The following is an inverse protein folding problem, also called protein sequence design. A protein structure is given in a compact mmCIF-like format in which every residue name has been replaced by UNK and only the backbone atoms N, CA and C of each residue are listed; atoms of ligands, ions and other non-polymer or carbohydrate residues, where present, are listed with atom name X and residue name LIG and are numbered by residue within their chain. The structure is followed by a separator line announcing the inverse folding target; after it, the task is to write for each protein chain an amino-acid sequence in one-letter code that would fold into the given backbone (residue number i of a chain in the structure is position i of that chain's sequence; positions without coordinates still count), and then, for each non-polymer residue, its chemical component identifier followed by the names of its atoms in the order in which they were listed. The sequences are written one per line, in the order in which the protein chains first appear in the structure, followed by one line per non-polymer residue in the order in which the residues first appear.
data_IF_589342275057
#
_entry.id   IF_589342275057
#
_cell.length_a   1.000
_cell.length_b   1.000
_cell.length_c   1.000
_cell.angle_alpha   90.00
_cell.angle_beta   90.00
_cell.angle_gamma   90.00
#
_symmetry.space_group_name_H-M   'P 1'
#
loop_
_entity.id
_entity.type
_entity.pdbx_description
1 polymer ?
#
# COMPACT_ATOMS: atom_id res chain seq x y z
N UNK A 1 23.66 -50.77 -5.93
CA UNK A 1 23.00 -51.86 -6.79
C UNK A 1 23.19 -51.10 -8.34
N UNK A 2 23.72 -52.15 -9.32
CA UNK A 2 23.86 -52.62 -10.50
C UNK A 2 23.98 -51.41 -11.87
N UNK A 3 24.81 -51.31 -11.92
CA UNK A 3 25.16 -50.87 -13.38
C UNK A 3 24.90 -50.93 -14.47
N UNK A 4 24.25 -50.42 -15.16
CA UNK A 4 23.70 -50.86 -16.68
C UNK A 4 24.21 -49.94 -18.14
N UNK A 5 25.58 -50.33 -18.51
CA UNK A 5 26.08 -49.75 -19.89
C UNK A 5 26.13 -50.37 -21.14
N UNK A 6 25.44 -50.21 -21.92
CA UNK A 6 26.09 -50.95 -22.64
C UNK A 6 25.67 -49.53 -24.38
N UNK A 7 26.24 -50.19 -25.63
CA UNK A 7 26.93 -48.50 -26.11
C UNK A 7 26.52 -48.66 -27.94
N UNK A 8 26.83 -48.00 -28.18
CA UNK A 8 26.65 -47.28 -30.20
C UNK A 8 26.11 -48.23 -30.93
N UNK A 9 25.96 -47.52 -31.62
CA UNK A 9 25.33 -47.36 -32.90
C UNK A 9 25.86 -46.22 -33.50
N UNK A 10 26.39 -45.53 -34.72
CA UNK A 10 26.50 -44.72 -35.30
C UNK A 10 25.94 -45.06 -37.05
N UNK A 11 26.65 -44.61 -37.97
CA UNK A 11 25.98 -43.19 -38.57
C UNK A 11 25.30 -43.54 -39.69
N UNK A 12 25.04 -42.36 -40.91
CA UNK A 12 24.64 -42.33 -41.97
C UNK A 12 22.90 -42.60 -42.46
N UNK A 13 22.18 -41.57 -43.37
CA UNK A 13 21.14 -41.56 -44.33
C UNK A 13 21.16 -39.73 -44.53
N UNK A 14 21.30 -39.25 -45.74
CA UNK A 14 20.85 -38.37 -46.59
C UNK A 14 20.00 -39.27 -47.47
N UNK A 15 18.61 -38.64 -48.14
CA UNK A 15 18.34 -38.89 -48.89
C UNK A 15 16.76 -38.23 -49.20
N UNK A 16 16.40 -37.16 -49.38
CA UNK A 16 15.61 -36.20 -50.23
C UNK A 16 14.28 -37.00 -51.09
N UNK A 17 13.22 -36.16 -51.06
CA UNK A 17 12.36 -36.63 -51.61
C UNK A 17 10.81 -35.87 -51.08
N UNK A 18 10.41 -35.13 -51.20
CA UNK A 18 9.24 -34.49 -52.05
C UNK A 18 8.16 -35.57 -51.53
N UNK A 19 6.92 -35.13 -51.03
CA UNK A 19 5.46 -35.13 -51.18
C UNK A 19 4.68 -33.95 -51.52
N UNK A 20 4.11 -33.69 -52.67
CA UNK A 20 3.29 -32.81 -52.41
C UNK A 20 1.94 -33.27 -52.82
N UNK A 21 0.82 -32.49 -51.50
CA UNK A 21 -0.43 -33.68 -51.26
C UNK A 21 -0.98 -32.49 -50.25
N UNK A 22 -1.35 -31.46 -51.22
CA UNK A 22 -2.93 -30.64 -51.21
C UNK A 22 -3.94 -30.98 -49.77
N UNK A 23 -4.14 -30.12 -48.98
CA UNK A 23 -5.93 -30.26 -48.81
C UNK A 23 -6.03 -28.45 -48.49
N UNK A 24 -6.96 -28.03 -49.28
CA UNK A 24 -8.09 -27.25 -49.28
C UNK A 24 -8.05 -26.22 -47.60
N UNK A 25 -8.32 -24.99 -47.23
CA UNK A 25 -8.51 -24.46 -46.49
C UNK A 25 -8.23 -23.21 -46.19
N UNK A 26 -8.22 -22.11 -46.56
CA UNK A 26 -8.40 -20.63 -45.94
C UNK A 26 -9.01 -20.30 -44.56
N UNK A 27 -8.49 -21.41 -43.92
CA UNK A 27 -9.23 -20.82 -42.27
C UNK A 27 -8.96 -20.13 -41.62
N UNK A 28 -10.03 -18.89 -40.90
CA UNK A 28 -10.54 -18.20 -40.24
C UNK A 28 -9.21 -16.88 -40.35
N UNK A 29 -10.19 -15.95 -40.85
CA UNK A 29 -9.47 -14.12 -40.69
C UNK A 29 -9.64 -14.49 -39.61
N UNK A 30 -9.05 -14.21 -38.77
CA UNK A 30 -9.43 -13.70 -37.33
C UNK A 30 -9.10 -12.06 -37.48
N UNK A 31 -9.92 -11.67 -38.08
CA UNK A 31 -10.51 -9.69 -37.65
C UNK A 31 -9.70 -9.42 -36.26
N UNK A 32 -8.26 -9.27 -35.94
CA UNK A 32 -8.26 -8.63 -34.72
C UNK A 32 -8.79 -7.31 -34.68
N UNK A 33 -10.59 -7.36 -34.39
CA UNK A 33 -10.73 -5.96 -33.67
C UNK A 33 -10.03 -5.80 -32.96
N UNK A 34 -9.23 -4.52 -32.92
CA UNK A 34 -8.74 -3.77 -32.03
C UNK A 34 -9.44 -3.29 -31.42
N UNK A 35 -9.80 -3.98 -30.00
CA UNK A 35 -10.76 -3.05 -28.74
C UNK A 35 -9.70 -2.15 -28.41
N UNK A 36 -10.16 -0.50 -28.98
CA UNK A 36 -10.25 0.70 -28.10
C UNK A 36 -10.06 0.28 -27.29
N UNK A 37 -8.81 0.45 -26.01
CA UNK A 37 -9.20 0.11 -24.67
C UNK A 37 -10.02 1.97 -24.06
N UNK A 38 -11.03 1.42 -23.45
CA UNK A 38 -11.61 2.54 -22.98
C UNK A 38 -10.68 3.23 -22.62
N UNK A 39 -11.20 4.69 -23.14
CA UNK A 39 -10.31 5.86 -22.63
C UNK A 39 -10.48 5.66 -21.44
N UNK A 40 -9.19 5.53 -20.39
CA UNK A 40 -9.06 5.44 -19.08
C UNK A 40 -9.25 6.99 -18.66
N UNK A 41 -9.79 7.76 -18.47
CA UNK A 41 -9.98 8.81 -17.38
C UNK A 41 -8.65 9.32 -17.07
N UNK A 42 -8.62 10.35 -17.52
CA UNK A 42 -6.74 10.62 -17.07
C UNK A 42 -6.68 10.42 -15.76
N UNK A 43 -5.17 10.31 -15.14
CA UNK A 43 -5.57 9.46 -14.03
C UNK A 43 -5.35 11.19 -12.73
N UNK A 44 -5.86 11.09 -12.18
CA UNK A 44 -6.51 12.42 -11.14
C UNK A 44 -4.84 12.77 -10.61
N UNK A 45 -4.11 13.64 -10.47
CA UNK A 45 -2.64 14.13 -10.40
C UNK A 45 -2.37 13.68 -8.97
N UNK A 46 -1.67 12.95 -9.01
CA UNK A 46 -0.85 12.02 -7.62
C UNK A 46 0.00 12.55 -7.04
N UNK A 47 -0.47 13.61 -5.88
CA UNK A 47 0.29 14.38 -4.63
C UNK A 47 1.86 14.05 -5.07
N UNK A 48 2.76 14.32 -4.61
CA UNK A 48 3.77 13.92 -4.37
C UNK A 48 4.11 13.60 -2.78
N UNK A 49 4.57 12.36 -2.96
CA UNK A 49 4.99 11.49 -1.78
C UNK A 49 5.45 12.02 -0.65
N UNK A 50 6.01 13.29 -1.07
CA UNK A 50 7.07 14.36 -0.29
C UNK A 50 5.59 15.14 0.64
N UNK A 51 5.13 16.27 0.03
CA UNK A 51 3.90 16.98 -0.20
C UNK A 51 2.36 16.02 0.88
N UNK A 52 2.39 14.89 0.34
CA UNK A 52 1.78 14.46 1.26
C UNK A 52 2.07 13.96 2.72
N UNK A 53 3.08 13.54 2.64
CA UNK A 53 4.43 13.93 4.39
C UNK A 53 4.21 14.79 4.97
N UNK A 54 4.51 16.16 4.28
CA UNK A 54 4.53 17.16 5.12
C UNK A 54 3.04 17.86 5.18
N UNK A 55 1.68 17.29 4.67
CA UNK A 55 0.54 17.42 5.03
C UNK A 55 -0.27 17.05 6.11
N UNK A 56 0.49 15.86 6.02
CA UNK A 56 0.27 14.62 6.95
C UNK A 56 1.12 15.18 8.74
N UNK A 57 2.05 15.42 8.44
CA UNK A 57 2.92 16.36 9.65
C UNK A 57 2.42 17.35 10.15
N UNK A 58 1.66 18.15 9.17
CA UNK A 58 1.02 19.60 9.66
C UNK A 58 0.09 19.70 10.17
N UNK A 59 -1.28 18.71 9.45
CA UNK A 59 -2.34 17.69 10.83
C UNK A 59 -1.49 17.30 11.79
N UNK A 60 -0.80 16.42 12.13
CA UNK A 60 -0.41 16.49 13.64
C UNK A 60 0.19 17.45 14.40
N UNK A 61 0.71 18.35 13.57
CA UNK A 61 1.03 19.64 14.43
C UNK A 61 -0.11 20.79 14.46
N UNK A 62 -1.19 20.96 14.53
CA UNK A 62 -2.49 21.48 13.56
C UNK A 62 -3.16 20.82 15.01
N UNK A 63 -3.53 20.02 15.08
CA UNK A 63 -4.10 19.29 16.05
C UNK A 63 -3.60 19.20 17.71
N UNK A 64 -2.27 19.85 17.84
CA UNK A 64 -1.72 20.33 19.21
C UNK A 64 -2.25 21.48 19.92
N UNK A 65 -2.70 22.96 18.94
CA UNK A 65 -3.25 23.71 19.27
C UNK A 65 -4.79 22.89 20.19
N UNK A 66 -5.60 22.72 19.34
CA UNK A 66 -6.72 22.45 19.49
C UNK A 66 -6.83 21.40 21.11
N UNK A 67 -6.12 20.51 21.16
CA UNK A 67 -5.84 19.58 22.12
C UNK A 67 -5.99 20.64 23.37
N UNK A 68 -4.74 21.51 23.51
CA UNK A 68 -4.94 22.42 24.79
C UNK A 68 -6.05 22.95 24.85
N UNK A 69 -7.18 23.77 23.83
CA UNK A 69 -8.24 24.19 24.33
C UNK A 69 -9.40 23.18 24.55
N UNK A 70 -9.21 21.85 23.74
CA UNK A 70 -10.24 20.80 24.71
C UNK A 70 -9.74 20.68 26.33
N UNK A 71 -8.56 20.87 26.47
CA UNK A 71 -7.94 20.24 27.84
C UNK A 71 -7.82 21.07 28.83
N UNK A 72 -8.30 22.62 28.19
CA UNK A 72 -8.69 23.53 29.20
C UNK A 72 -10.21 23.80 29.17
N UNK A 73 -11.24 23.79 28.56
CA UNK A 73 -12.42 23.55 28.12
C UNK A 73 -13.53 22.51 29.16
N UNK A 74 -12.77 21.59 29.39
CA UNK A 74 -13.35 20.20 30.09
C UNK A 74 -13.59 20.83 31.76
N UNK A 75 -14.85 20.76 32.61
CA UNK A 75 -14.63 20.73 33.98
C UNK A 75 -13.63 20.39 34.43
N UNK A 76 -12.85 20.20 35.71
CA UNK A 76 -12.01 19.44 35.92
C UNK A 76 -12.75 19.11 37.79
N UNK A 77 -13.62 18.30 37.13
CA UNK A 77 -14.75 17.21 38.40
C UNK A 77 -13.74 16.17 38.08
N UNK A 78 -13.35 15.54 39.34
CA UNK A 78 -12.51 14.89 39.71
C UNK A 78 -12.58 13.58 38.48
N UNK A 79 -13.84 13.05 38.54
CA UNK A 79 -14.66 12.39 37.30
C UNK A 79 -14.65 12.46 36.04
N UNK A 80 -14.45 13.84 35.77
CA UNK A 80 -14.08 14.54 33.92
C UNK A 80 -12.91 14.54 34.42
N UNK A 81 -11.85 14.63 35.16
CA UNK A 81 -10.30 15.09 34.66
C UNK A 81 -9.52 13.63 34.33
N UNK A 82 -9.81 12.36 35.17
CA UNK A 82 -9.27 10.98 34.26
C UNK A 82 -9.98 10.85 32.82
N UNK A 83 -11.10 11.54 32.57
CA UNK A 83 -11.53 11.30 31.20
C UNK A 83 -10.65 12.78 30.08
N UNK A 84 -11.09 13.41 30.52
CA UNK A 84 -10.50 14.64 30.07
C UNK A 84 -8.92 14.06 29.48
N UNK A 85 -8.32 13.86 30.62
CA UNK A 85 -6.72 12.96 30.59
C UNK A 85 -6.81 11.73 29.36
N UNK A 86 -7.73 10.81 29.24
CA UNK A 86 -7.93 9.76 28.30
C UNK A 86 -8.28 10.61 26.47
N UNK A 87 -8.73 11.28 26.97
CA UNK A 87 -9.00 12.29 25.60
C UNK A 87 -7.80 13.04 24.88
N UNK A 88 -6.82 13.50 26.17
CA UNK A 88 -6.18 14.46 25.72
C UNK A 88 -4.88 13.02 25.31
N UNK A 89 -4.80 12.18 25.94
CA UNK A 89 -4.07 11.09 25.42
C UNK A 89 -4.32 10.81 24.26
N UNK A 90 -5.11 10.52 23.83
CA UNK A 90 -6.08 9.73 22.30
C UNK A 90 -5.39 10.65 21.56
N UNK A 91 -5.81 12.13 21.49
CA UNK A 91 -5.42 13.01 20.42
C UNK A 91 -3.51 13.00 20.30
N UNK A 92 -2.80 13.06 21.62
CA UNK A 92 -1.27 13.06 21.58
C UNK A 92 -0.97 11.99 20.68
N UNK A 93 -1.39 10.65 20.75
CA UNK A 93 -0.98 9.52 20.40
C UNK A 93 -1.49 9.68 19.20
N UNK A 94 -2.20 9.96 18.59
CA UNK A 94 -2.55 10.49 17.04
C UNK A 94 -1.60 11.27 15.98
N UNK A 95 -1.76 12.56 17.04
CA UNK A 95 -0.55 13.46 16.49
C UNK A 95 0.88 13.33 16.34
N UNK A 96 1.32 12.44 17.39
CA UNK A 96 2.33 11.60 17.11
C UNK A 96 2.02 10.59 16.22
N UNK A 97 1.34 9.51 15.47
CA UNK A 97 1.63 9.24 14.63
C UNK A 97 1.44 9.59 13.27
N UNK A 98 0.61 10.61 12.86
CA UNK A 98 0.69 11.78 11.96
C UNK A 98 1.93 12.02 11.84
N UNK A 99 2.47 12.54 12.87
CA UNK A 99 4.03 13.81 12.53
C UNK A 99 5.08 12.71 12.16
N UNK A 100 5.02 11.45 12.73
CA UNK A 100 5.96 10.31 12.23
C UNK A 100 5.84 9.70 11.52
N UNK A 101 4.58 9.73 10.74
CA UNK A 101 4.12 9.23 9.75
C UNK A 101 4.42 10.00 8.33
N UNK A 102 4.37 11.43 8.61
CA UNK A 102 4.72 12.33 7.56
C UNK A 102 6.14 12.22 7.22
N UNK A 103 6.94 12.69 8.79
CA UNK A 103 8.45 12.61 8.92
C UNK A 103 8.96 11.40 7.94
N UNK A 104 8.43 9.97 8.30
CA UNK A 104 8.90 8.59 7.09
C UNK A 104 9.05 8.79 5.71
N UNK A 105 7.54 8.96 6.32
CA UNK A 105 7.55 9.54 4.53
C UNK A 105 8.26 10.44 3.80
N UNK A 106 8.31 11.46 4.29
CA UNK A 106 9.74 12.40 3.71
C UNK A 106 10.94 11.96 3.29
N UNK A 107 11.07 11.15 4.57
CA UNK A 107 12.76 10.09 4.85
C UNK A 107 12.53 9.26 3.87
N UNK A 108 11.33 8.78 2.98
CA UNK A 108 11.17 7.19 2.34
C UNK A 108 11.32 6.32 3.39
N UNK A 109 11.36 6.00 4.57
CA UNK A 109 11.53 5.04 5.71
C UNK A 109 10.63 3.86 5.21
N UNK A 110 11.00 2.41 5.49
CA UNK A 110 10.34 1.15 5.31
C UNK A 110 9.25 1.46 6.51
N UNK A 111 9.24 1.70 7.79
CA UNK A 111 8.29 1.77 8.77
C UNK A 111 7.20 2.83 8.81
N UNK A 112 7.49 3.77 7.91
CA UNK A 112 6.22 5.02 6.96
C UNK A 112 4.86 3.55 7.00
N UNK A 113 5.16 2.48 6.44
CA UNK A 113 3.92 1.98 6.06
C UNK A 113 3.14 1.11 7.50
N UNK A 114 3.81 1.01 8.73
CA UNK A 114 3.48 0.27 9.64
C UNK A 114 2.90 1.87 10.45
N UNK A 115 3.79 3.10 10.54
CA UNK A 115 3.16 4.02 11.49
C UNK A 115 2.06 4.81 10.94
N UNK A 116 1.43 4.90 9.39
CA UNK A 116 0.41 4.82 8.79
C UNK A 116 -0.81 4.04 9.07
N UNK A 117 -0.39 2.71 9.66
CA UNK A 117 -1.42 1.73 9.89
C UNK A 117 -2.04 2.58 11.22
N UNK A 118 -1.06 2.44 12.14
CA UNK A 118 -1.36 3.19 13.55
C UNK A 118 -1.73 4.39 13.61
N UNK A 119 -1.79 5.28 12.34
CA UNK A 119 -2.32 6.62 12.54
C UNK A 119 -3.78 6.63 12.23
N UNK A 120 -3.92 5.47 10.93
CA UNK A 120 -5.15 5.46 10.24
C UNK A 120 -6.33 4.43 11.20
N UNK A 121 -6.01 3.73 11.96
CA UNK A 121 -6.36 3.25 13.35
C UNK A 121 -6.78 3.82 14.30
N UNK A 122 -5.88 4.94 14.62
CA UNK A 122 -5.99 6.07 15.95
C UNK A 122 -7.09 6.87 15.38
N UNK A 123 -6.87 7.39 14.45
CA UNK A 123 -8.08 8.23 13.57
C UNK A 123 -9.66 7.90 13.27
N UNK A 124 -9.45 6.39 13.33
CA UNK A 124 -11.04 5.55 13.51
C UNK A 124 -11.38 5.85 14.78
N UNK A 125 -10.61 5.41 15.73
CA UNK A 125 -11.12 5.25 17.07
C UNK A 125 -11.43 6.74 17.80
N UNK A 126 -10.66 7.92 17.30
CA UNK A 126 -11.02 9.06 17.37
C UNK A 126 -12.47 9.43 16.74
N UNK A 127 -12.84 9.22 15.70
CA UNK A 127 -13.93 9.58 14.90
C UNK A 127 -15.25 9.08 15.80
N UNK A 128 -14.79 7.73 16.16
CA UNK A 128 -16.06 6.50 17.33
C UNK A 128 -15.96 7.86 18.42
N UNK A 129 -15.07 8.04 19.16
CA UNK A 129 -15.07 8.30 20.51
C UNK A 129 -15.46 9.54 20.74
N UNK A 130 -15.42 10.52 19.10
CA UNK A 130 -15.88 12.02 19.19
C UNK A 130 -17.43 12.05 19.18
N UNK A 131 -17.98 10.93 18.17
CA UNK A 131 -19.85 10.75 18.42
C UNK A 131 -20.28 9.99 19.36
N UNK A 132 -20.02 9.76 19.91
CA UNK A 132 -20.01 8.22 21.16
C UNK A 132 -20.08 9.83 22.65
N UNK A 133 -19.38 10.48 22.41
CA UNK A 133 -19.26 11.60 23.56
C UNK A 133 -19.81 12.89 23.22
N UNK A 134 -20.12 13.32 21.61
CA UNK A 134 -20.86 14.12 21.85
C UNK A 134 -22.67 14.54 22.18
N UNK A 135 -22.78 15.89 22.91
CA UNK A 135 -24.05 15.83 23.30
C UNK A 135 -25.04 15.92 22.10
N UNK A 136 -26.19 15.64 22.32
CA UNK A 136 -27.37 15.85 21.68
C UNK A 136 -27.17 16.88 20.97
N UNK A 137 -27.91 16.98 19.43
CA UNK A 137 -28.06 18.12 19.11
C UNK A 137 -26.79 18.42 17.91
N UNK A 138 -26.88 19.89 18.35
CA UNK A 138 -25.61 20.63 17.74
C UNK A 138 -24.70 20.36 17.35
N UNK A 139 -23.88 19.69 18.88
CA UNK A 139 -22.48 18.85 19.03
C UNK A 139 -22.08 17.72 18.44
N UNK A 140 -23.32 16.98 18.25
CA UNK A 140 -23.09 15.56 17.73
C UNK A 140 -23.17 15.77 15.72
N UNK A 141 -23.89 16.90 15.61
CA UNK A 141 -24.07 16.90 14.34
C UNK A 141 -22.50 17.22 13.88
N UNK A 142 -21.74 18.50 14.73
CA UNK A 142 -20.56 18.76 14.28
C UNK A 142 -19.37 17.71 14.45
N UNK A 143 -19.88 16.77 15.34
CA UNK A 143 -18.58 15.75 15.63
C UNK A 143 -18.88 15.07 14.41
N UNK A 144 -20.21 14.24 13.99
CA UNK A 144 -20.61 14.20 12.82
C UNK A 144 -19.97 14.51 11.27
N UNK A 145 -19.98 15.85 11.33
CA UNK A 145 -19.45 16.55 10.29
C UNK A 145 -17.86 16.41 10.27
N UNK A 146 -17.45 16.60 11.28
CA UNK A 146 -15.93 16.19 11.65
C UNK A 146 -15.34 15.25 11.06
N UNK A 147 -16.02 14.20 11.45
CA UNK A 147 -15.81 12.63 11.35
C UNK A 147 -16.07 12.44 9.90
N UNK A 148 -16.90 12.50 9.43
CA UNK A 148 -16.99 12.50 7.93
C UNK A 148 -16.02 13.21 6.60
N UNK A 149 -15.99 14.34 7.38
CA UNK A 149 -15.19 15.59 6.23
C UNK A 149 -13.61 15.58 6.70
N UNK A 150 -13.43 15.54 7.70
CA UNK A 150 -11.71 15.38 8.01
C UNK A 150 -11.22 13.80 8.36
N UNK A 151 -11.74 13.47 9.57
CA UNK A 151 -10.88 12.62 10.70
C UNK A 151 -11.10 10.92 9.17
N UNK A 152 -12.16 10.60 8.81
CA UNK A 152 -12.10 9.39 8.04
C UNK A 152 -11.62 9.99 6.95
N UNK A 153 -11.62 10.83 6.08
CA UNK A 153 -10.64 10.94 4.50
C UNK A 153 -9.43 10.87 5.44
N UNK A 154 -8.60 11.59 6.09
CA UNK A 154 -7.14 11.28 6.86
C UNK A 154 -7.10 9.74 6.96
N UNK A 155 -7.90 9.28 7.87
CA UNK A 155 -7.54 7.49 7.82
C UNK A 155 -7.75 6.97 6.73
N UNK A 156 -8.20 7.31 5.39
CA UNK A 156 -8.45 6.37 4.24
C UNK A 156 -7.76 6.54 3.70
N UNK A 157 -6.84 8.03 3.46
CA UNK A 157 -5.35 8.38 3.24
C UNK A 157 -3.70 7.68 3.87
N UNK A 158 -4.60 7.29 5.09
CA UNK A 158 -2.96 6.84 5.85
C UNK A 158 -3.13 5.21 5.48
N UNK A 159 -4.37 4.63 5.59
CA UNK A 159 -4.22 2.91 5.22
C UNK A 159 -4.30 2.79 3.72
N UNK A 160 -4.54 4.24 2.76
CA UNK A 160 -4.41 3.51 1.51
C UNK A 160 -2.90 3.47 1.10
N UNK A 161 -2.14 4.54 2.39
CA UNK A 161 -0.74 4.30 1.98
C UNK A 161 0.59 3.34 3.05
N UNK A 162 -0.43 3.28 4.20
CA UNK A 162 -0.09 1.56 4.24
C UNK A 162 -0.49 0.01 3.08
N UNK A 163 -1.16 0.31 2.48
CA UNK A 163 -1.66 -1.05 1.55
C UNK A 163 -0.68 -0.73 0.85
N UNK A 164 -0.11 0.62 0.25
CA UNK A 164 0.61 0.80 -1.17
C UNK A 164 2.03 0.59 -0.56
N UNK A 165 2.47 0.56 0.43
CA UNK A 165 3.91 0.26 1.38
C UNK A 165 3.95 -1.38 1.04
N UNK A 166 3.31 -2.22 1.06
CA UNK A 166 2.82 -3.94 1.69
C UNK A 166 2.96 -4.10 0.04
N UNK A 167 2.57 -3.85 -0.75
CA UNK A 167 2.31 -4.39 -2.23
C UNK A 167 3.98 -4.36 -3.10
N UNK A 168 4.44 -2.91 -2.61
CA UNK A 168 5.59 -2.47 -3.57
C UNK A 168 6.79 -4.11 -2.81
N UNK A 169 6.77 -4.32 -1.41
CA UNK A 169 7.61 -5.55 -1.35
C UNK A 169 7.55 -7.14 -1.28
N UNK A 170 6.42 -7.17 -1.94
CA UNK A 170 6.03 -8.31 -2.70
C UNK A 170 6.67 -8.88 -4.40
N UNK A 171 7.06 -8.09 -4.72
CA UNK A 171 7.76 -8.03 -5.97
C UNK A 171 9.10 -8.05 -6.00
N UNK A 172 9.92 -8.27 -4.85
CA UNK A 172 11.62 -8.07 -5.11
C UNK A 172 11.81 -9.63 -4.63
N UNK A 173 11.68 -10.80 -4.81
CA UNK A 173 11.50 -11.78 -4.07
C UNK A 173 11.88 -12.92 -4.73
N UNK A 174 12.05 -12.96 -6.44
CA UNK A 174 12.20 -14.22 -7.07
C UNK A 174 13.34 -13.36 -8.75
N UNK A 175 14.07 -14.45 -8.30
CA UNK A 175 14.96 -14.35 -9.46
C UNK A 175 16.94 -14.51 -9.28
N UNK A 176 17.13 -15.08 -8.94
CA UNK A 176 18.70 -14.94 -8.23
C UNK A 176 19.39 -16.14 -7.67
N UNK A 177 18.78 -17.22 -8.03
CA UNK A 177 19.93 -18.09 -7.62
C UNK A 177 20.42 -18.69 -9.43
N UNK A 178 21.22 -18.41 -9.64
CA UNK A 178 21.95 -18.91 -10.70
C UNK A 178 23.17 -19.89 -11.10
N UNK A 179 22.68 -20.78 -11.33
CA UNK A 179 23.33 -21.72 -12.05
C UNK A 179 24.71 -20.86 -12.34
N UNK A 180 25.89 -21.16 -11.73
CA UNK A 180 27.42 -20.95 -11.99
C UNK A 180 27.88 -22.58 -12.62
N UNK A 181 27.95 -22.68 -13.75
CA UNK A 181 28.56 -23.48 -14.25
C UNK A 181 30.12 -23.87 -14.20
N UNK A 182 30.86 -24.31 -13.29
CA UNK A 182 32.36 -24.11 -13.41
C UNK A 182 32.87 -25.14 -14.75
N UNK A 183 32.99 -24.63 -15.50
CA UNK A 183 33.77 -25.05 -16.70
C UNK A 183 34.93 -25.49 -16.37
N UNK A 184 35.68 -26.49 -15.93
CA UNK A 184 36.96 -26.93 -15.72
C UNK A 184 37.52 -27.48 -16.90
N UNK A 185 38.01 -26.65 -18.02
CA UNK A 185 39.02 -26.89 -19.56
C UNK A 185 40.79 -26.23 -18.91
N UNK A 186 41.52 -26.79 -18.80
CA UNK A 186 42.81 -26.45 -18.77
C UNK A 186 43.56 -27.33 -18.63
N UNK A 187 44.57 -28.11 -19.86
CA UNK A 187 45.42 -28.53 -20.23
C UNK A 187 46.75 -29.07 -19.81
N UNK A 188 47.10 -30.30 -20.73
CA UNK A 188 48.64 -30.67 -20.21
C UNK A 188 48.55 -31.95 -19.24
#
# INVERSE_FOLDING_TARGET
MTVLRLPRNAPSGRDTADDRGSADGPGATAEVVLLHPPTAPAPAPRPRPRLLGYALAACGLALLPWLVVLATSLPAETTAAKWSAAWVGLDALEALALITTGVLAVRRHVLHTLTAAVAATLLVADAWFDVMTAAPGADLASALVMAAAAELPLAAVCAVAAARGHRGGAGVGDGGEGGGGEGGGGDR
#
